data_IF_789515542009
#
_entry.id   IF_789515542009
#
_cell.length_a   1.000
_cell.length_b   1.000
_cell.length_c   1.000
_cell.angle_alpha   90.00
_cell.angle_beta   90.00
_cell.angle_gamma   90.00
#
_symmetry.space_group_name_H-M   'P 1'
#
loop_
_entity.id
_entity.type
_entity.pdbx_description
1 polymer ?
#
# COMPACT_ATOMS: atom_id res chain seq x y z
N UNK A 1 -8.03 -62.23 89.37
CA UNK A 1 -9.02 -62.19 89.44
C UNK A 1 -9.11 -61.23 88.00
N UNK A 2 -9.49 -62.16 86.69
CA UNK A 2 -10.23 -61.56 85.36
C UNK A 2 -10.67 -59.71 84.70
N UNK A 3 -10.11 -59.89 83.95
CA UNK A 3 -10.70 -60.01 82.52
C UNK A 3 -9.80 -58.86 81.74
N UNK A 4 -9.12 -59.40 80.56
CA UNK A 4 -8.86 -58.69 79.27
C UNK A 4 -10.10 -58.14 78.35
N UNK A 5 -9.85 -56.66 77.85
CA UNK A 5 -10.27 -56.86 76.31
C UNK A 5 -8.98 -55.35 75.84
N UNK A 6 -8.83 -55.64 74.76
CA UNK A 6 -8.20 -54.24 73.34
C UNK A 6 -8.80 -53.76 73.10
N UNK A 7 -8.43 -52.06 72.68
CA UNK A 7 -7.97 -51.81 71.59
C UNK A 7 -6.96 -51.19 70.98
N UNK A 8 -6.51 -51.57 69.71
CA UNK A 8 -5.56 -50.42 69.19
C UNK A 8 -5.49 -48.91 68.62
N UNK A 9 -4.69 -48.89 68.76
CA UNK A 9 -4.09 -46.93 68.19
C UNK A 9 -2.66 -46.71 67.92
N UNK A 10 -1.93 -47.68 66.84
CA UNK A 10 -0.48 -46.98 66.54
C UNK A 10 -0.78 -45.30 66.06
N UNK A 11 0.32 -44.56 66.58
CA UNK A 11 0.21 -43.50 65.65
C UNK A 11 1.72 -43.12 65.70
N UNK A 12 2.09 -43.00 64.61
CA UNK A 12 4.19 -43.43 63.81
C UNK A 12 4.37 -41.69 64.25
N UNK A 13 5.62 -41.94 64.67
CA UNK A 13 6.72 -41.01 64.84
C UNK A 13 7.52 -41.23 63.21
N UNK A 14 7.13 -39.84 62.79
CA UNK A 14 7.55 -39.98 60.86
C UNK A 14 8.79 -38.60 61.06
N UNK A 15 10.13 -38.23 61.13
CA UNK A 15 10.86 -37.06 60.53
C UNK A 15 11.19 -36.72 59.50
N UNK A 16 11.66 -35.28 59.84
CA UNK A 16 11.89 -34.22 59.34
C UNK A 16 12.02 -34.79 57.46
N UNK A 17 11.41 -34.02 56.21
CA UNK A 17 12.20 -33.73 55.55
C UNK A 17 12.07 -32.21 55.19
N UNK A 18 13.04 -32.02 54.49
CA UNK A 18 13.02 -29.96 54.18
C UNK A 18 12.41 -29.71 53.76
N UNK A 19 11.87 -28.45 54.25
CA UNK A 19 11.39 -27.20 53.42
C UNK A 19 11.68 -27.19 51.70
N UNK A 20 10.89 -27.83 50.87
CA UNK A 20 11.59 -27.43 49.89
C UNK A 20 10.48 -26.13 49.42
N UNK A 21 11.09 -25.05 49.09
CA UNK A 21 11.38 -24.16 48.33
C UNK A 21 10.62 -23.88 47.48
N UNK A 22 9.37 -24.67 47.04
CA UNK A 22 8.39 -24.64 45.67
C UNK A 22 9.13 -23.12 46.03
N UNK A 23 9.41 -22.64 44.80
CA UNK A 23 9.67 -21.13 44.58
C UNK A 23 7.96 -20.71 43.83
N UNK A 24 7.56 -20.15 44.74
CA UNK A 24 6.47 -19.20 43.80
C UNK A 24 6.14 -19.31 42.46
N UNK A 25 5.32 -19.38 41.56
CA UNK A 25 4.71 -19.20 40.57
C UNK A 25 5.05 -17.43 40.42
N UNK A 26 6.09 -17.13 39.32
CA UNK A 26 6.42 -15.52 39.12
C UNK A 26 5.28 -15.17 39.49
N UNK A 27 4.97 -13.98 40.64
CA UNK A 27 3.81 -13.32 40.93
C UNK A 27 4.34 -11.83 40.36
N UNK A 28 4.56 -11.92 39.35
CA UNK A 28 5.16 -10.52 38.88
C UNK A 28 5.41 -10.53 37.30
N UNK A 29 5.74 -11.63 36.13
CA UNK A 29 6.32 -11.13 35.08
C UNK A 29 4.76 -11.69 34.03
N UNK A 30 4.18 -10.69 33.77
CA UNK A 30 3.27 -10.76 32.50
C UNK A 30 3.88 -10.09 31.25
N UNK A 31 3.45 -10.99 29.94
CA UNK A 31 3.81 -10.13 28.67
C UNK A 31 3.23 -8.77 28.19
N UNK A 32 4.23 -8.05 27.62
CA UNK A 32 3.45 -6.66 27.29
C UNK A 32 3.97 -6.02 25.70
N UNK A 33 3.39 -5.53 25.25
CA UNK A 33 3.78 -5.10 23.95
C UNK A 33 3.68 -4.05 23.95
N UNK A 34 4.66 -2.14 23.39
CA UNK A 34 4.40 -1.07 23.41
C UNK A 34 4.70 -0.74 21.43
N UNK A 35 3.19 -0.77 21.13
CA UNK A 35 3.29 -0.07 19.68
C UNK A 35 3.29 1.37 19.34
N UNK A 36 3.99 1.64 18.43
CA UNK A 36 3.73 3.06 17.73
C UNK A 36 3.36 2.66 16.15
N UNK A 37 2.55 3.92 16.35
CA UNK A 37 1.70 4.47 15.18
C UNK A 37 2.60 5.54 14.43
N UNK A 38 2.90 5.37 13.15
CA UNK A 38 3.61 6.79 12.72
C UNK A 38 2.71 7.74 12.68
N UNK A 39 2.25 8.79 13.50
CA UNK A 39 1.84 10.24 13.59
C UNK A 39 2.21 11.33 13.30
N UNK A 40 2.76 12.38 12.38
CA UNK A 40 3.05 13.31 12.39
C UNK A 40 2.02 14.76 12.14
N UNK A 41 2.07 15.88 12.74
CA UNK A 41 1.16 16.93 12.32
C UNK A 41 0.13 17.14 13.79
N UNK A 42 -1.16 17.90 13.04
CA UNK A 42 -2.37 17.91 14.11
C UNK A 42 -3.05 17.60 13.05
N UNK A 43 -4.61 17.02 14.19
CA UNK A 43 -5.43 16.22 13.44
C UNK A 43 -5.92 17.57 13.23
N UNK A 44 -6.99 17.43 11.55
CA UNK A 44 -7.09 18.16 10.43
C UNK A 44 -8.72 17.07 10.30
N UNK A 45 -9.61 17.76 9.93
CA UNK A 45 -10.95 17.25 9.15
C UNK A 45 -10.46 17.77 7.77
N UNK A 46 -10.15 18.89 7.18
CA UNK A 46 -10.03 19.18 5.89
C UNK A 46 -8.76 18.37 5.57
N UNK A 47 -8.27 18.18 4.02
CA UNK A 47 -7.25 17.93 3.21
C UNK A 47 -6.65 19.00 3.54
N UNK A 48 -5.04 19.01 4.16
CA UNK A 48 -3.99 19.89 4.38
C UNK A 48 -2.59 19.44 4.20
N UNK A 49 -1.54 19.84 4.53
CA UNK A 49 -0.52 19.73 4.18
C UNK A 49 -0.27 18.30 5.48
N UNK A 50 -0.76 18.00 6.18
CA UNK A 50 -1.35 17.12 7.49
C UNK A 50 -1.69 15.56 7.00
N UNK A 51 -2.04 15.72 5.63
CA UNK A 51 -3.09 14.56 5.04
C UNK A 51 -1.93 13.32 4.87
N UNK A 52 -2.14 12.21 5.43
CA UNK A 52 -1.57 11.01 4.95
C UNK A 52 -0.37 11.01 6.44
N UNK A 53 -0.85 11.68 7.46
CA UNK A 53 0.62 11.90 8.40
C UNK A 53 -0.13 10.99 9.71
N UNK A 54 -1.19 10.24 9.31
CA UNK A 54 -2.01 9.48 10.48
C UNK A 54 -2.68 9.86 11.42
N UNK A 55 -2.78 11.22 11.34
CA UNK A 55 -3.44 12.05 12.52
C UNK A 55 -4.87 12.31 12.91
N UNK A 56 -5.46 11.09 12.18
CA UNK A 56 -6.77 10.44 12.49
C UNK A 56 -7.04 9.58 12.98
N UNK A 57 -6.21 8.90 12.87
CA UNK A 57 -6.06 7.36 14.23
C UNK A 57 -5.86 7.74 15.96
N UNK A 58 -6.90 7.09 16.27
CA UNK A 58 -7.46 7.21 17.78
C UNK A 58 -7.53 6.03 18.42
N UNK A 59 -7.93 4.86 17.68
CA UNK A 59 -8.07 3.18 18.17
C UNK A 59 -6.77 2.28 18.19
N UNK A 60 -6.52 1.25 18.38
CA UNK A 60 -5.62 0.21 18.24
C UNK A 60 -6.22 -0.86 19.19
N UNK A 61 -6.43 -2.15 18.10
CA UNK A 61 -7.24 -3.70 18.67
C UNK A 61 -5.86 -4.26 18.36
N UNK A 62 -5.61 -5.31 19.13
CA UNK A 62 -4.37 -6.31 19.75
C UNK A 62 -5.86 -7.51 19.67
N UNK A 63 -5.62 -8.56 18.51
CA UNK A 63 -6.29 -10.08 18.60
C UNK A 63 -5.04 -10.87 18.88
N UNK A 64 -5.44 -11.55 19.71
CA UNK A 64 -4.48 -12.83 20.02
C UNK A 64 -5.02 -14.23 19.88
N UNK A 65 -4.08 -14.95 18.47
CA UNK A 65 -4.85 -16.00 17.79
C UNK A 65 -3.63 -17.12 18.97
N UNK A 66 -4.94 -18.65 18.94
CA UNK A 66 -4.06 -19.67 19.12
C UNK A 66 -4.07 -20.72 17.98
N UNK A 67 -3.45 -20.71 16.77
CA UNK A 67 -4.19 -21.31 15.64
C UNK A 67 -4.77 -20.57 15.20
N UNK A 68 -6.55 -20.78 14.70
CA UNK A 68 -7.37 -20.66 14.42
C UNK A 68 -8.37 -19.80 14.98
N UNK A 69 -8.10 -19.93 16.73
CA UNK A 69 -9.11 -19.85 17.69
C UNK A 69 -8.56 -18.10 17.89
N UNK A 70 -9.70 -17.31 18.23
CA UNK A 70 -9.10 -16.11 18.77
C UNK A 70 -9.03 -16.14 20.34
N UNK A 71 -8.07 -16.31 20.81
CA UNK A 71 -7.61 -16.27 22.28
C UNK A 71 -8.56 -15.25 23.21
N UNK A 72 -7.76 -14.15 22.50
CA UNK A 72 -8.38 -12.72 23.72
C UNK A 72 -8.06 -11.08 22.04
N UNK A 73 -9.34 -10.65 22.33
CA UNK A 73 -9.20 -9.17 21.92
C UNK A 73 -8.91 -8.20 22.93
N UNK A 74 -8.46 -7.06 22.61
CA UNK A 74 -8.20 -5.63 23.31
C UNK A 74 -7.90 -4.96 22.63
N UNK A 75 -8.79 -3.68 22.86
CA UNK A 75 -8.88 -2.42 22.36
C UNK A 75 -8.62 -0.95 23.40
N UNK A 76 -7.84 -0.18 23.03
CA UNK A 76 -6.85 0.79 23.52
C UNK A 76 -7.58 1.96 22.65
N UNK A 77 -7.49 3.16 23.17
CA UNK A 77 -7.45 4.39 22.73
C UNK A 77 -6.05 4.74 22.66
N UNK A 78 -5.39 5.43 21.39
CA UNK A 78 -4.25 5.82 20.95
C UNK A 78 -3.77 6.95 21.64
N UNK A 79 -2.79 7.38 22.33
CA UNK A 79 -2.44 8.65 22.90
C UNK A 79 -0.65 8.24 23.16
N UNK A 80 -0.12 9.43 22.75
CA UNK A 80 1.02 10.01 22.32
C UNK A 80 1.54 9.20 21.40
N UNK A 81 1.04 9.01 20.19
CA UNK A 81 1.31 8.45 19.01
C UNK A 81 1.74 7.01 19.75
N UNK A 82 1.48 6.08 20.59
CA UNK A 82 1.38 4.65 21.05
C UNK A 82 0.61 4.53 22.10
N UNK A 83 0.71 2.81 22.14
CA UNK A 83 -0.28 2.27 22.92
C UNK A 83 0.12 1.03 23.47
N UNK A 84 -0.02 1.06 24.99
CA UNK A 84 0.81 0.01 25.62
C UNK A 84 -0.19 -1.36 25.66
N UNK A 85 0.11 -2.87 25.28
CA UNK A 85 -0.61 -3.72 26.13
C UNK A 85 -0.43 -4.59 26.74
N UNK A 86 -0.37 -4.33 28.21
CA UNK A 86 0.05 -4.79 29.12
C UNK A 86 -0.40 -5.76 29.85
N UNK A 87 0.29 -6.82 31.11
CA UNK A 87 -0.38 -8.07 31.59
C UNK A 87 -1.11 -8.85 30.80
N UNK A 88 -0.59 -9.36 29.68
CA UNK A 88 -1.09 -10.39 28.96
C UNK A 88 -0.53 -11.23 29.41
N UNK A 89 -1.79 -12.19 30.01
CA UNK A 89 -1.65 -14.13 30.26
C UNK A 89 -1.69 -14.95 29.32
N UNK A 90 -0.45 -15.72 28.83
CA UNK A 90 -0.62 -16.36 28.36
C UNK A 90 -0.07 -18.05 28.51
N UNK A 91 -0.61 -19.47 27.91
CA UNK A 91 -0.28 -20.26 28.06
C UNK A 91 1.28 -20.77 28.41
N UNK A 92 2.00 -20.99 28.71
CA UNK A 92 3.62 -21.24 28.45
C UNK A 92 3.88 -22.68 27.34
N UNK A 93 4.75 -22.33 26.58
CA UNK A 93 4.92 -23.45 25.76
C UNK A 93 3.69 -23.40 24.69
N UNK A 94 3.24 -22.69 24.05
CA UNK A 94 2.38 -22.64 23.37
C UNK A 94 2.91 -20.92 22.29
N UNK A 95 2.71 -21.51 20.96
CA UNK A 95 2.60 -20.16 20.50
C UNK A 95 1.49 -19.44 19.27
N UNK A 96 1.67 -18.24 19.68
CA UNK A 96 0.52 -17.20 19.75
C UNK A 96 0.62 -16.55 18.18
N UNK A 97 -0.12 -16.12 17.62
CA UNK A 97 0.07 -15.05 16.43
C UNK A 97 -0.58 -13.58 17.48
N UNK A 98 -0.05 -12.49 17.54
CA UNK A 98 -0.01 -11.17 17.68
C UNK A 98 -0.24 -10.07 16.79
N UNK A 99 -1.78 -9.43 16.43
CA UNK A 99 -2.12 -9.09 15.10
C UNK A 99 -2.71 -7.58 15.44
N UNK A 100 -2.40 -6.90 15.42
CA UNK A 100 -2.47 -5.03 15.90
C UNK A 100 -3.16 -4.58 14.31
N UNK A 101 -4.44 -4.05 15.12
CA UNK A 101 -4.58 -3.11 13.74
C UNK A 101 -5.20 -1.30 14.35
N UNK A 102 -4.50 -0.36 13.95
CA UNK A 102 -4.55 0.85 14.38
C UNK A 102 -5.41 2.04 13.10
N UNK A 103 -6.76 2.45 13.55
CA UNK A 103 -7.35 3.30 13.07
C UNK A 103 -8.11 4.53 13.12
N UNK A 104 -8.69 5.42 12.39
CA UNK A 104 -10.04 5.59 12.93
C UNK A 104 -11.22 5.21 13.23
N UNK A 105 -11.77 5.86 14.66
CA UNK A 105 -13.20 4.86 14.89
C UNK A 105 -13.79 6.02 15.63
N UNK A 106 -15.16 5.88 16.11
CA UNK A 106 -16.00 6.57 16.84
C UNK A 106 -15.78 6.29 18.43
N UNK A 107 -15.26 6.99 19.30
CA UNK A 107 -15.56 6.85 20.17
C UNK A 107 -17.07 6.86 20.94
N UNK A 108 -17.46 5.49 21.58
CA UNK A 108 -18.28 5.20 22.30
C UNK A 108 -18.09 4.68 23.93
N UNK A 109 -18.49 5.45 24.37
CA UNK A 109 -18.12 5.26 25.88
C UNK A 109 -19.28 4.46 26.30
N UNK A 110 -20.49 3.81 25.70
CA UNK A 110 -21.42 2.85 25.91
C UNK A 110 -21.12 1.20 25.59
N UNK A 111 -19.93 1.04 25.16
CA UNK A 111 -19.57 -0.13 24.48
C UNK A 111 -18.61 -0.48 25.48
N UNK A 112 -18.31 -1.91 25.43
CA UNK A 112 -17.44 -2.61 26.97
C UNK A 112 -16.24 -1.88 26.10
N UNK A 113 -15.57 -1.82 24.78
CA UNK A 113 -14.44 -1.38 24.37
C UNK A 113 -14.00 0.00 23.93
N UNK A 114 -15.34 0.51 24.09
CA UNK A 114 -15.12 2.01 24.36
C UNK A 114 -14.95 2.72 22.51
N UNK A 115 -15.12 2.24 21.86
CA UNK A 115 -15.45 2.21 20.60
C UNK A 115 -16.25 1.46 19.46
N UNK A 116 -17.06 2.41 18.40
CA UNK A 116 -17.67 2.03 17.22
C UNK A 116 -16.63 1.50 15.79
N UNK A 117 -16.68 0.94 15.05
CA UNK A 117 -15.94 0.52 13.77
C UNK A 117 -16.72 2.14 13.05
N UNK A 118 -15.54 2.76 12.19
CA UNK A 118 -15.94 4.08 11.67
C UNK A 118 -15.69 3.99 10.27
N UNK A 119 -14.69 3.35 9.41
CA UNK A 119 -14.21 3.22 8.15
C UNK A 119 -13.91 2.15 8.20
N UNK A 120 -13.34 1.68 8.90
CA UNK A 120 -13.18 -0.24 8.79
C UNK A 120 -13.72 -1.05 9.22
N UNK A 121 -14.53 -2.16 9.27
CA UNK A 121 -15.55 -3.51 10.10
C UNK A 121 -14.09 -4.12 10.45
N UNK A 122 -14.23 -4.37 11.86
CA UNK A 122 -12.84 -5.00 11.89
C UNK A 122 -13.83 -6.15 13.00
N UNK A 123 -15.13 -5.96 13.56
CA UNK A 123 -16.02 -6.79 14.35
C UNK A 123 -16.06 -8.30 13.38
N UNK A 124 -16.46 -8.02 12.36
CA UNK A 124 -17.35 -9.37 11.11
C UNK A 124 -16.28 -10.64 11.26
N UNK A 125 -16.99 -11.58 11.35
CA UNK A 125 -16.64 -12.82 11.17
C UNK A 125 -15.19 -13.04 10.71
N UNK A 126 -14.16 -13.35 11.35
CA UNK A 126 -12.99 -13.26 11.04
C UNK A 126 -11.87 -12.50 11.66
N UNK A 127 -12.33 -10.91 11.86
CA UNK A 127 -12.42 -10.15 13.15
C UNK A 127 -11.39 -9.26 12.47
N UNK A 128 -9.62 -9.28 12.81
CA UNK A 128 -8.68 -8.52 12.03
C UNK A 128 -8.09 -9.58 10.72
N UNK A 129 -8.26 -10.70 10.42
CA UNK A 129 -8.22 -11.87 9.27
C UNK A 129 -8.83 -11.40 8.21
N UNK A 130 -10.37 -10.16 8.04
CA UNK A 130 -11.06 -9.84 7.18
C UNK A 130 -11.46 -8.53 6.99
N UNK A 131 -10.44 -7.43 7.29
CA UNK A 131 -11.32 -6.26 7.59
C UNK A 131 -11.60 -6.21 6.38
N UNK A 132 -12.49 -5.12 6.27
CA UNK A 132 -13.57 -4.46 5.59
C UNK A 132 -13.53 -3.08 5.37
N UNK A 133 -14.10 -2.56 4.15
CA UNK A 133 -14.77 -0.82 4.18
C UNK A 133 -16.06 -1.18 4.99
N UNK A 134 -16.45 0.09 6.05
CA UNK A 134 -17.49 -0.04 6.02
C UNK A 134 -18.53 1.30 5.71
N UNK A 135 -19.43 0.56 4.54
CA UNK A 135 -20.48 1.70 3.92
C UNK A 135 -19.73 1.96 2.78
N UNK A 136 -19.83 3.20 2.03
CA UNK A 136 -19.54 3.11 0.74
C UNK A 136 -18.44 3.77 0.85
N UNK A 137 -17.42 3.29 -0.75
CA UNK A 137 -15.76 4.06 -0.50
C UNK A 137 -15.91 5.64 -0.38
N UNK A 138 -14.99 6.14 0.54
CA UNK A 138 -15.20 7.70 0.75
C UNK A 138 -13.54 8.03 -0.16
N UNK A 139 -13.41 8.45 -1.19
CA UNK A 139 -12.02 9.08 -1.56
C UNK A 139 -11.43 10.27 -0.79
N UNK A 140 -10.19 10.73 -0.83
CA UNK A 140 -9.70 11.99 -0.13
C UNK A 140 -10.40 12.40 1.07
N UNK A 141 -10.07 11.08 2.07
CA UNK A 141 -10.77 11.12 3.36
C UNK A 141 -8.93 10.79 4.30
N UNK A 142 -8.63 11.36 5.00
CA UNK A 142 -7.77 11.02 5.93
C UNK A 142 -8.16 10.41 6.80
N UNK A 143 -9.21 10.31 7.33
CA UNK A 143 -9.63 8.79 8.21
C UNK A 143 -9.81 7.79 7.54
N UNK A 144 -9.30 7.44 6.35
CA UNK A 144 -9.08 6.06 5.79
C UNK A 144 -7.73 5.47 6.14
N UNK A 145 -6.62 6.60 6.78
CA UNK A 145 -5.97 6.13 6.68
C UNK A 145 -5.50 5.04 8.18
N UNK A 146 -4.67 3.55 7.76
CA UNK A 146 -4.62 3.10 9.49
C UNK A 146 -3.26 2.53 9.03
N UNK A 147 -3.09 1.64 10.05
CA UNK A 147 -1.71 0.73 10.35
C UNK A 147 -2.06 -1.09 10.78
N UNK A 148 -1.48 -1.29 10.54
CA UNK A 148 -1.20 -2.74 11.37
C UNK A 148 0.14 -3.46 11.33
N UNK A 149 0.45 -4.32 12.37
CA UNK A 149 1.61 -5.58 12.52
C UNK A 149 1.07 -6.62 12.62
N UNK A 150 2.04 -7.86 12.64
CA UNK A 150 1.98 -9.20 13.33
C UNK A 150 2.96 -9.53 13.52
N UNK A 151 3.15 -10.16 14.43
CA UNK A 151 3.91 -11.35 15.03
C UNK A 151 3.99 -12.46 15.35
N UNK A 152 4.68 -13.72 15.63
CA UNK A 152 4.12 -15.19 15.78
C UNK A 152 5.16 -15.12 16.97
N UNK A 153 4.53 -15.13 18.16
CA UNK A 153 5.33 -15.77 19.41
C UNK A 153 5.57 -17.02 19.84
N UNK A 154 6.07 -17.89 20.11
CA UNK A 154 6.46 -19.25 21.31
C UNK A 154 6.63 -18.44 22.65
N UNK A 155 5.71 -19.14 23.74
CA UNK A 155 6.21 -18.46 24.49
C UNK A 155 6.57 -19.17 25.72
N UNK A 156 7.87 -18.91 25.71
CA UNK A 156 8.47 -19.84 27.05
C UNK A 156 8.92 -19.13 28.11
N UNK A 157 8.43 -17.99 28.68
CA UNK A 157 8.16 -17.58 29.56
C UNK A 157 7.49 -15.74 29.39
N UNK A 158 7.74 -14.96 30.03
CA UNK A 158 7.35 -13.45 30.39
C UNK A 158 8.10 -13.25 29.32
N UNK A 159 7.97 -11.69 28.50
CA UNK A 159 8.58 -10.80 27.64
C UNK A 159 7.47 -9.61 27.39
N UNK A 160 8.50 -8.49 27.08
CA UNK A 160 8.08 -7.34 26.70
C UNK A 160 8.91 -6.97 25.45
N UNK A 161 8.02 -6.61 24.77
CA UNK A 161 7.71 -6.31 23.30
C UNK A 161 8.04 -4.67 23.34
N UNK A 162 9.07 -3.89 22.99
CA UNK A 162 8.92 -2.07 22.66
C UNK A 162 9.50 -1.88 21.75
N UNK A 163 9.81 -1.43 20.65
CA UNK A 163 10.03 -0.29 19.62
C UNK A 163 9.55 -1.04 18.59
N UNK A 164 8.10 -1.40 18.64
CA UNK A 164 7.36 -1.61 16.98
C UNK A 164 6.35 -0.80 16.74
N UNK A 165 6.65 -0.37 15.53
CA UNK A 165 5.96 0.29 14.59
C UNK A 165 5.17 -0.17 13.47
N UNK A 166 3.54 0.27 13.97
CA UNK A 166 3.09 -0.06 12.94
C UNK A 166 3.24 0.45 11.25
N UNK A 167 3.08 -0.36 10.62
CA UNK A 167 2.97 -0.20 8.83
C UNK A 167 1.65 0.10 8.34
N UNK A 168 1.72 0.87 7.10
CA UNK A 168 0.40 0.86 6.55
C UNK A 168 -0.30 -0.53 5.73
N UNK A 169 -1.43 -0.55 5.74
CA UNK A 169 -1.65 -1.69 4.67
C UNK A 169 -2.19 -1.32 3.18
N UNK A 170 -1.77 0.07 3.04
CA UNK A 170 -2.37 0.36 1.88
C UNK A 170 -1.29 1.10 0.79
N UNK A 171 -1.42 1.49 -0.03
CA UNK A 171 -0.33 2.79 -1.07
C UNK A 171 -1.39 3.76 -1.19
N UNK A 172 -0.48 5.16 -0.56
CA UNK A 172 -1.48 6.22 -1.00
C UNK A 172 -1.05 7.03 -2.46
N UNK A 173 -2.30 6.97 -3.32
CA UNK A 173 -2.52 7.30 -4.88
C UNK A 173 -2.78 8.88 -4.37
N UNK A 174 -1.90 9.42 -4.97
CA UNK A 174 -2.20 11.19 -5.14
C UNK A 174 -2.60 11.33 -6.48
N UNK A 175 -3.33 12.20 -6.77
CA UNK A 175 -3.39 12.41 -7.72
C UNK A 175 -3.02 14.11 -8.46
N UNK A 176 -2.18 14.69 -9.29
CA UNK A 176 -2.20 16.06 -9.51
C UNK A 176 -2.22 16.24 -11.24
N UNK A 177 -2.94 17.80 -11.13
CA UNK A 177 -3.24 18.12 -12.86
C UNK A 177 -1.96 19.63 -12.75
N UNK A 178 -1.29 19.48 -13.99
CA UNK A 178 -0.28 20.67 -14.19
C UNK A 178 -0.71 21.80 -14.42
N UNK A 179 -1.63 21.65 -15.59
CA UNK A 179 -2.62 22.62 -16.24
C UNK A 179 -3.68 22.96 -15.70
N UNK A 180 -4.02 22.80 -14.60
CA UNK A 180 -5.39 23.90 -13.62
C UNK A 180 -4.69 25.53 -14.21
N UNK A 181 -3.56 26.01 -13.62
CA UNK A 181 -3.60 27.31 -13.85
C UNK A 181 -3.67 27.47 -15.40
N UNK A 182 -3.35 26.73 -16.55
CA UNK A 182 -3.37 27.20 -17.64
C UNK A 182 -4.91 27.28 -18.18
N UNK A 183 -5.92 26.87 -17.43
CA UNK A 183 -7.41 27.20 -17.45
C UNK A 183 -7.53 28.65 -17.60
N UNK A 184 -8.09 29.24 -18.77
CA UNK A 184 -8.62 30.50 -18.94
C UNK A 184 -9.90 30.79 -18.43
N UNK A 185 -10.31 30.16 -19.14
CA UNK A 185 -11.82 30.35 -18.68
C UNK A 185 -12.54 29.46 -17.64
N UNK A 186 -12.92 30.32 -16.60
CA UNK A 186 -13.44 29.83 -15.30
C UNK A 186 -14.45 29.36 -15.34
N UNK A 187 -15.15 29.38 -16.37
CA UNK A 187 -16.44 27.99 -16.48
C UNK A 187 -15.74 26.67 -16.54
N UNK A 188 -13.99 26.15 -16.75
CA UNK A 188 -13.82 25.22 -17.15
C UNK A 188 -12.91 24.71 -16.42
N UNK A 189 -12.67 25.80 -15.27
CA UNK A 189 -11.99 24.89 -14.15
C UNK A 189 -12.95 24.01 -12.95
N UNK A 190 -11.97 22.90 -12.47
CA UNK A 190 -12.82 22.35 -12.17
C UNK A 190 -13.09 22.28 -10.69
N UNK A 191 -14.40 22.37 -10.21
CA UNK A 191 -14.57 22.37 -8.87
C UNK A 191 -15.05 21.14 -7.69
N UNK A 192 -15.31 19.89 -8.64
CA UNK A 192 -15.15 19.17 -8.25
C UNK A 192 -15.08 17.88 -9.38
N UNK A 193 -14.86 16.37 -9.16
CA UNK A 193 -14.68 15.69 -9.88
C UNK A 193 -14.78 13.96 -9.72
N UNK A 194 -15.19 12.83 -9.97
CA UNK A 194 -15.60 11.76 -9.86
C UNK A 194 -14.77 10.72 -10.16
N UNK A 195 -14.28 9.79 -9.71
CA UNK A 195 -13.42 9.17 -9.80
C UNK A 195 -14.07 7.32 -9.74
N UNK A 196 -13.58 7.04 -11.25
CA UNK A 196 -14.25 5.47 -10.94
C UNK A 196 -12.89 4.57 -11.32
N UNK A 197 -12.71 3.36 -10.14
CA UNK A 197 -11.71 2.09 -10.60
C UNK A 197 -12.96 0.89 -10.53
N UNK A 198 -12.34 0.47 -11.81
CA UNK A 198 -12.48 -1.09 -12.36
C UNK A 198 -12.77 -1.41 -11.11
N UNK A 199 -11.71 -1.94 -10.85
CA UNK A 199 -11.66 -3.32 -9.79
C UNK A 199 -10.51 -1.96 -8.31
N UNK A 200 -10.95 -2.47 -7.32
CA UNK A 200 -10.12 -2.67 -5.95
C UNK A 200 -10.20 -3.75 -5.14
N UNK A 201 -9.31 -3.84 -4.12
CA UNK A 201 -9.44 -5.16 -3.37
C UNK A 201 -10.81 -4.41 -2.07
N UNK A 202 -11.74 -5.20 -1.73
CA UNK A 202 -12.23 -5.40 -0.74
C UNK A 202 -12.09 -5.67 0.81
N UNK A 203 -11.28 -6.46 0.94
CA UNK A 203 -10.60 -7.09 2.07
C UNK A 203 -9.06 -7.03 2.42
N UNK A 204 -8.78 -7.11 3.90
CA UNK A 204 -7.72 -6.88 3.63
C UNK A 204 -7.07 -8.21 5.21
N UNK A 205 -6.26 -8.98 5.12
CA UNK A 205 -5.81 -9.69 6.44
C UNK A 205 -4.53 -9.25 7.24
N UNK A 206 -4.58 -8.65 7.91
CA UNK A 206 -3.80 -8.07 8.94
C UNK A 206 -2.77 -9.68 9.65
N UNK A 207 -3.43 -10.65 9.82
CA UNK A 207 -2.35 -11.66 10.11
C UNK A 207 -1.32 -12.11 8.95
N UNK A 208 -2.01 -12.20 7.78
CA UNK A 208 -1.31 -12.36 6.52
C UNK A 208 -0.95 -11.57 6.03
N UNK A 209 -1.32 -9.85 5.92
CA UNK A 209 -0.83 -9.22 5.12
C UNK A 209 -1.16 -9.08 3.60
N UNK A 210 -2.42 -9.87 3.42
CA UNK A 210 -2.45 -10.30 2.11
C UNK A 210 -3.97 -9.34 1.96
N UNK A 211 -4.59 -9.11 0.42
CA UNK A 211 -5.74 -8.65 0.07
C UNK A 211 -5.93 -9.05 -0.53
N UNK A 212 -7.65 -9.10 -0.52
CA UNK A 212 -8.03 -10.28 -1.41
C UNK A 212 -9.46 -9.59 -1.82
N UNK A 213 -10.28 -10.03 -2.78
CA UNK A 213 -11.48 -9.47 -3.04
C UNK A 213 -11.31 -8.53 -4.42
N UNK A 214 -12.66 -8.00 -5.05
CA UNK A 214 -12.64 -7.02 -5.89
C UNK A 214 -13.82 -6.47 -6.29
N UNK A 215 -13.87 -5.38 -6.24
CA UNK A 215 -15.57 -4.50 -6.74
C UNK A 215 -14.62 -3.13 -7.46
N UNK A 216 -15.69 -3.31 -8.73
CA UNK A 216 -15.39 -1.78 -8.81
C UNK A 216 -16.12 -0.72 -7.68
N UNK A 217 -15.39 0.81 -7.83
CA UNK A 217 -15.51 1.66 -6.82
C UNK A 217 -15.66 2.89 -7.33
N UNK A 218 -16.92 3.38 -7.07
CA UNK A 218 -16.39 4.80 -7.75
C UNK A 218 -17.27 6.07 -6.22
N UNK A 219 -16.46 6.89 -6.29
CA UNK A 219 -16.77 8.22 -4.99
C UNK A 219 -17.07 9.78 -6.35
N UNK A 220 -17.59 10.71 -5.38
CA UNK A 220 -17.86 11.96 -5.83
C UNK A 220 -17.18 12.64 -5.27
N UNK A 221 -16.37 13.88 -5.23
CA UNK A 221 -15.95 14.78 -4.85
C UNK A 221 -16.27 16.16 -5.04
N UNK A 222 -17.03 17.10 -4.40
CA UNK A 222 -17.13 18.49 -4.73
C UNK A 222 -16.37 19.84 -4.34
N UNK A 223 -14.72 19.00 -4.61
CA UNK A 223 -13.62 19.89 -4.44
C UNK A 223 -12.51 19.38 -4.41
N UNK A 224 -11.05 19.76 -5.04
CA UNK A 224 -10.00 19.47 -5.40
C UNK A 224 -9.65 18.73 -4.20
N UNK A 225 -8.73 18.31 -3.77
CA UNK A 225 -7.53 17.87 -2.51
C UNK A 225 -6.90 18.98 -1.63
N UNK A 226 -6.25 20.01 -3.14
CA UNK A 226 -5.35 20.95 -2.42
C UNK A 226 -5.93 22.21 -4.06
N UNK A 227 -5.46 23.13 -3.35
CA UNK A 227 -5.81 24.41 -4.53
C UNK A 227 -4.54 24.73 -5.56
N UNK A 228 -3.87 23.57 -5.31
CA UNK A 228 -2.13 23.84 -5.64
C UNK A 228 -2.47 22.63 -7.14
N UNK A 229 -3.06 22.16 -7.69
CA UNK A 229 -3.24 21.26 -8.58
C UNK A 229 -3.47 19.79 -8.14
N UNK A 230 -3.61 19.51 -6.73
CA UNK A 230 -3.57 18.35 -6.23
C UNK A 230 -5.43 17.90 -6.39
N UNK A 231 -5.84 16.70 -7.17
CA UNK A 231 -7.07 16.47 -7.31
C UNK A 231 -7.37 15.42 -6.59
N UNK A 232 -6.76 14.34 -5.98
CA UNK A 232 -7.54 13.83 -4.66
C UNK A 232 -6.11 13.17 -4.00
N UNK A 233 -6.32 12.38 -2.93
CA UNK A 233 -5.42 11.54 -1.51
C UNK A 233 -6.38 10.21 -1.84
N UNK A 234 -5.81 9.26 -2.15
CA UNK A 234 -6.61 8.08 -1.67
C UNK A 234 -6.03 6.75 -1.03
N UNK A 235 -5.92 6.49 0.03
CA UNK A 235 -5.52 5.46 0.25
C UNK A 235 -6.42 3.76 -0.01
N UNK A 236 -5.17 3.30 -0.73
CA UNK A 236 -6.15 1.99 -1.71
C UNK A 236 -4.91 0.99 -0.97
N UNK A 237 -5.90 -0.59 -0.82
CA UNK A 237 -5.29 -1.51 -0.36
C UNK A 237 -3.97 -1.83 -1.49
N UNK A 238 -3.22 -2.45 -1.01
CA UNK A 238 -1.96 -2.74 -2.11
C UNK A 238 -1.28 -3.98 -1.52
N UNK A 239 -0.38 -4.70 -2.11
CA UNK A 239 0.58 -5.83 -1.40
C UNK A 239 2.24 -4.97 -1.22
N UNK A 240 2.66 -5.66 -0.48
CA UNK A 240 4.08 -5.43 -0.59
C UNK A 240 4.61 -5.38 -1.49
N UNK A 241 4.75 -6.33 -2.52
CA UNK A 241 5.07 -6.32 -3.87
C UNK A 241 4.31 -5.24 -4.67
N UNK A 242 5.23 -4.51 -5.53
CA UNK A 242 4.71 -3.38 -6.62
C UNK A 242 3.45 -4.37 -7.17
N UNK A 243 2.44 -4.09 -7.62
CA UNK A 243 1.35 -4.13 -8.40
C UNK A 243 1.04 -3.47 -9.33
N UNK A 244 0.48 -3.55 -10.56
CA UNK A 244 -1.01 -2.41 -11.23
C UNK A 244 -1.68 -2.34 -10.29
N UNK A 245 -2.64 -0.83 -10.28
CA UNK A 245 -3.65 -1.16 -9.94
C UNK A 245 -4.49 -0.97 -11.40
N UNK A 246 -5.33 -1.29 -10.88
CA UNK A 246 -6.50 -1.20 -12.05
C UNK A 246 -7.02 0.15 -12.41
N UNK A 247 -7.29 -0.26 -13.89
CA UNK A 247 -7.48 1.19 -14.61
C UNK A 247 -8.53 1.94 -13.88
N UNK A 248 -8.66 3.39 -14.22
CA UNK A 248 -9.61 4.05 -13.50
C UNK A 248 -9.86 5.25 -14.27
N UNK A 249 -10.64 5.91 -14.34
CA UNK A 249 -11.33 6.98 -14.74
C UNK A 249 -11.79 8.08 -14.30
N UNK A 250 -11.31 9.49 -14.28
CA UNK A 250 -11.38 10.70 -13.53
C UNK A 250 -12.36 11.64 -14.48
N UNK A 251 -13.47 12.07 -14.05
CA UNK A 251 -14.79 13.00 -14.69
C UNK A 251 -14.64 14.16 -13.62
N UNK A 252 -14.06 15.50 -14.83
CA UNK A 252 -14.21 16.42 -14.21
C UNK A 252 -15.24 17.75 -13.70
N UNK A 253 -15.81 18.21 -12.85
CA UNK A 253 -17.13 19.20 -12.85
C UNK A 253 -16.53 20.39 -12.45
N UNK A 254 -17.56 21.26 -12.81
CA UNK A 254 -17.37 22.98 -12.83
C UNK A 254 -19.22 22.94 -12.21
N UNK A 255 -19.50 23.38 -10.85
CA UNK A 255 -20.46 23.32 -10.39
C UNK A 255 -22.06 22.53 -10.72
N UNK A 256 -21.32 21.18 -10.77
CA UNK A 256 -21.40 19.62 -11.16
C UNK A 256 -22.34 20.13 -12.56
N UNK A 257 -21.82 20.63 -13.40
CA UNK A 257 -21.41 20.70 -15.15
C UNK A 257 -19.78 20.20 -15.59
N UNK A 258 -20.33 18.56 -16.17
CA UNK A 258 -19.34 17.72 -16.53
C UNK A 258 -18.28 18.99 -17.88
N UNK A 259 -16.77 19.13 -17.45
CA UNK A 259 -16.00 19.76 -18.21
C UNK A 259 -15.49 18.87 -18.85
N UNK A 260 -15.02 17.71 -18.64
CA UNK A 260 -13.94 16.68 -19.54
C UNK A 260 -13.65 15.44 -18.82
N UNK A 261 -13.23 14.46 -19.16
CA UNK A 261 -12.82 13.25 -18.41
C UNK A 261 -11.69 12.72 -19.12
N UNK A 262 -10.95 12.14 -18.14
CA UNK A 262 -9.70 11.46 -18.28
C UNK A 262 -9.72 10.27 -18.02
N UNK A 263 -9.27 9.28 -18.80
CA UNK A 263 -9.20 7.56 -19.21
C UNK A 263 -7.86 7.11 -19.01
N UNK A 264 -6.73 7.85 -19.28
CA UNK A 264 -5.56 7.34 -19.24
C UNK A 264 -4.94 6.67 -17.97
N UNK A 265 -5.45 6.32 -17.28
CA UNK A 265 -4.99 5.98 -15.58
C UNK A 265 -5.27 4.52 -15.96
N UNK A 266 -4.02 4.35 -16.78
CA UNK A 266 -3.99 2.18 -17.02
C UNK A 266 -2.61 2.59 -15.84
N UNK A 267 -2.78 0.89 -15.56
CA UNK A 267 -1.05 -0.04 -15.10
C UNK A 267 -0.59 1.34 -14.08
N UNK A 268 -0.93 1.58 -13.15
CA UNK A 268 -0.27 2.83 -12.39
C UNK A 268 0.19 2.09 -10.97
N UNK A 269 1.55 1.69 -10.81
CA UNK A 269 1.90 0.93 -10.10
C UNK A 269 1.98 1.68 -8.74
N UNK A 270 1.12 0.53 -7.85
CA UNK A 270 0.65 0.88 -6.71
C UNK A 270 1.16 -0.28 -5.44
N UNK A 271 2.00 0.46 -3.86
CA UNK A 271 2.68 -0.52 -3.52
C UNK A 271 1.88 -0.32 -1.73
N UNK A 272 1.72 -1.24 -1.55
CA UNK A 272 1.73 -0.65 0.55
C UNK A 272 2.96 -0.21 1.23
N UNK A 273 2.51 0.79 1.74
CA UNK A 273 3.39 1.31 2.35
C UNK A 273 4.31 2.52 1.94
N UNK A 274 3.64 2.98 0.87
CA UNK A 274 4.56 3.90 -0.19
C UNK A 274 3.36 4.79 -1.02
N UNK A 275 3.91 6.28 -1.19
CA UNK A 275 3.05 6.97 -1.75
C UNK A 275 2.82 6.90 -3.52
N UNK A 276 2.00 7.29 -3.79
CA UNK A 276 2.24 7.16 -5.60
C UNK A 276 1.36 8.32 -5.80
N UNK A 277 2.81 9.45 -6.76
CA UNK A 277 2.26 10.74 -7.34
C UNK A 277 1.68 10.03 -9.35
N UNK A 278 0.99 10.43 -9.06
CA UNK A 278 0.57 10.35 -10.77
C UNK A 278 0.16 12.41 -10.79
N UNK A 279 1.02 12.63 -11.85
CA UNK A 279 0.66 14.14 -12.09
C UNK A 279 0.58 14.30 -13.72
N UNK A 280 0.31 15.07 -14.30
CA UNK A 280 0.14 15.31 -15.85
C UNK A 280 -0.42 16.45 -16.32
N UNK A 281 -1.00 16.35 -17.36
CA UNK A 281 -1.79 17.70 -17.97
C UNK A 281 -2.97 16.73 -18.26
N UNK A 282 -3.78 16.84 -16.79
CA UNK A 282 -5.00 15.65 -16.96
C UNK A 282 -6.17 16.62 -17.25
N UNK A 283 -6.42 17.58 -17.53
CA UNK A 283 -7.71 18.71 -18.25
C UNK A 283 -7.64 19.04 -19.53
N UNK A 284 -6.73 18.66 -20.13
CA UNK A 284 -6.86 18.89 -21.58
C UNK A 284 -5.91 17.76 -22.20
N UNK A 285 -6.18 17.58 -23.64
CA UNK A 285 -6.14 16.13 -24.21
C UNK A 285 -4.47 16.48 -24.56
N UNK A 286 -3.63 17.12 -24.20
CA UNK A 286 -2.01 17.46 -24.33
C UNK A 286 -1.65 17.32 -22.97
N UNK A 287 -0.87 15.88 -23.24
CA UNK A 287 -0.09 15.79 -22.12
C UNK A 287 0.21 14.11 -21.57
N UNK A 288 1.75 13.69 -21.61
CA UNK A 288 1.96 12.49 -20.47
C UNK A 288 1.77 12.54 -19.32
N UNK A 289 0.83 11.29 -18.39
CA UNK A 289 1.02 11.02 -17.39
C UNK A 289 2.80 10.97 -16.95
N UNK A 290 2.87 11.10 -15.30
CA UNK A 290 4.02 11.07 -14.64
C UNK A 290 3.89 10.59 -13.57
N UNK A 291 4.25 9.09 -13.16
CA UNK A 291 4.34 8.39 -11.88
C UNK A 291 5.01 7.88 -11.20
N UNK A 292 5.49 8.45 -9.79
CA UNK A 292 6.23 8.83 -8.81
C UNK A 292 6.12 8.09 -8.24
N UNK A 293 6.83 6.95 -7.60
CA UNK A 293 6.58 6.27 -5.80
C UNK A 293 7.51 6.61 -5.21
N UNK A 294 7.00 7.32 -3.94
CA UNK A 294 7.78 7.66 -3.00
C UNK A 294 7.49 6.70 -1.66
N UNK A 295 9.07 6.04 -0.74
CA UNK A 295 9.01 5.44 0.28
C UNK A 295 8.39 6.33 1.45
N UNK A 296 8.17 7.63 1.34
CA UNK A 296 7.90 8.86 2.49
C UNK A 296 7.30 8.56 3.92
N UNK A 297 6.81 7.19 3.67
CA UNK A 297 6.08 6.37 4.90
C UNK A 297 7.44 5.34 5.35
N UNK A 298 8.27 4.66 4.98
CA UNK A 298 9.94 4.32 5.17
C UNK A 298 10.61 5.09 4.66
N UNK A 299 11.53 5.52 5.30
CA UNK A 299 12.62 6.48 5.28
C UNK A 299 14.25 5.69 4.80
N UNK A 300 13.64 4.85 3.06
CA UNK A 300 14.41 4.18 2.31
C UNK A 300 13.91 4.49 0.93
N UNK A 301 14.64 5.32 0.26
CA UNK A 301 15.08 5.96 -1.40
C UNK A 301 13.69 6.19 -2.24
N UNK A 302 12.87 7.15 -2.58
CA UNK A 302 12.59 7.51 -3.53
C UNK A 302 12.58 6.27 -5.07
N UNK A 303 11.57 5.98 -5.61
CA UNK A 303 11.85 4.75 -6.74
C UNK A 303 10.72 6.03 -7.65
N UNK A 304 12.21 7.07 -8.34
CA UNK A 304 11.24 7.71 -9.25
C UNK A 304 10.99 6.90 -11.08
N UNK A 305 9.84 6.95 -11.05
CA UNK A 305 8.84 6.13 -12.16
C UNK A 305 8.17 7.40 -13.01
N UNK A 306 8.19 7.12 -14.34
CA UNK A 306 7.12 8.29 -14.78
C UNK A 306 6.58 7.40 -15.81
N UNK A 307 5.55 7.19 -16.02
CA UNK A 307 4.44 5.91 -16.77
C UNK A 307 3.97 6.97 -17.91
N UNK A 308 4.51 6.74 -19.19
CA UNK A 308 3.55 7.05 -20.39
C UNK A 308 2.54 6.26 -21.52
N UNK A 309 1.47 6.43 -21.58
CA UNK A 309 0.83 5.95 -22.98
C UNK A 309 1.01 6.80 -24.03
N UNK A 310 1.59 6.25 -24.89
CA UNK A 310 1.90 6.38 -26.05
C UNK A 310 1.09 5.48 -27.14
N UNK A 311 0.45 6.73 -28.08
CA UNK A 311 -0.84 5.66 -29.22
C UNK A 311 0.63 4.68 -30.15
N UNK A 312 1.44 5.03 -30.25
CA UNK A 312 2.27 4.57 -31.46
C UNK A 312 3.91 4.26 -31.01
N UNK A 313 4.37 3.58 -31.92
CA UNK A 313 5.78 3.06 -31.24
C UNK A 313 7.05 4.72 -31.99
N UNK A 314 6.50 5.72 -32.65
CA UNK A 314 6.98 6.43 -33.18
C UNK A 314 7.19 7.76 -32.07
N UNK A 315 6.31 7.45 -30.97
CA UNK A 315 5.63 8.61 -29.89
C UNK A 315 6.77 8.60 -28.60
N UNK A 316 7.01 6.83 -28.78
CA UNK A 316 7.80 5.86 -27.44
C UNK A 316 8.87 7.10 -27.31
N UNK A 317 9.57 7.69 -28.39
CA UNK A 317 11.04 8.29 -28.49
C UNK A 317 10.54 10.01 -27.32
N UNK A 318 10.18 10.49 -27.66
CA UNK A 318 9.33 11.84 -27.33
C UNK A 318 8.70 11.71 -26.08
N UNK A 319 7.71 10.38 -25.46
CA UNK A 319 7.82 10.31 -24.31
C UNK A 319 8.77 9.91 -22.68
N UNK A 320 10.25 9.47 -23.41
CA UNK A 320 11.23 9.07 -23.17
C UNK A 320 12.00 10.36 -22.60
N UNK A 321 12.04 10.83 -23.65
CA UNK A 321 12.42 12.57 -23.71
C UNK A 321 11.81 13.69 -22.84
N UNK A 322 10.58 13.07 -22.36
CA UNK A 322 9.66 13.87 -21.84
C UNK A 322 10.26 12.92 -19.91
N UNK A 323 11.40 12.49 -20.31
CA UNK A 323 11.24 11.67 -18.60
C UNK A 323 10.67 10.79 -18.14
N UNK A 324 9.73 10.32 -19.09
CA UNK A 324 9.21 8.63 -19.00
C UNK A 324 10.47 7.79 -18.60
N UNK A 325 10.12 6.78 -18.09
CA UNK A 325 10.63 5.65 -17.78
C UNK A 325 10.02 4.42 -18.09
N UNK A 326 8.39 4.59 -17.83
CA UNK A 326 8.03 3.05 -17.96
C UNK A 326 6.26 3.30 -19.24
N UNK A 327 6.93 3.27 -20.31
CA UNK A 327 6.09 3.10 -21.93
C UNK A 327 5.02 2.33 -22.08
N UNK A 328 3.96 2.76 -22.31
CA UNK A 328 2.79 1.29 -22.85
C UNK A 328 2.49 1.75 -23.95
N UNK A 329 2.63 0.98 -25.36
CA UNK A 329 2.51 1.54 -26.52
C UNK A 329 0.76 0.83 -26.56
N UNK A 330 0.40 1.65 -27.30
CA UNK A 330 -0.95 0.90 -27.53
C UNK A 330 -1.47 0.54 -28.64
N UNK A 331 -0.60 1.02 -30.02
CA UNK A 331 -0.65 0.71 -31.44
C UNK A 331 0.56 0.15 -31.82
N UNK A 332 0.49 -1.08 -32.49
CA UNK A 332 1.65 -1.51 -33.52
C UNK A 332 1.29 -1.92 -34.88
N UNK A 333 0.39 -1.27 -35.21
CA UNK A 333 -0.35 -0.87 -36.73
C UNK A 333 0.29 -1.46 -38.07
N UNK A 334 1.56 -1.01 -38.01
CA UNK A 334 2.39 -0.77 -38.86
C UNK A 334 2.72 -2.65 -39.84
N UNK A 335 2.31 -2.96 -40.54
CA UNK A 335 2.33 -3.88 -41.01
C UNK A 335 3.86 -4.13 -41.71
N UNK A 336 4.70 -3.20 -42.44
CA UNK A 336 6.10 -3.00 -42.91
C UNK A 336 6.94 -3.30 -42.06
N UNK A 337 6.76 -3.28 -40.25
CA UNK A 337 7.36 -3.03 -39.32
C UNK A 337 6.81 -1.60 -38.00
N UNK A 338 6.99 -2.16 -36.98
CA UNK A 338 7.05 -0.71 -36.03
C UNK A 338 8.30 -0.28 -35.92
N UNK A 339 8.54 0.56 -35.73
CA UNK A 339 10.30 1.25 -35.12
C UNK A 339 10.35 1.67 -33.72
N UNK A 340 10.54 1.65 -32.73
CA UNK A 340 10.64 1.70 -31.31
C UNK A 340 11.87 2.82 -30.95
N UNK A 341 12.13 3.74 -31.10
CA UNK A 341 13.83 4.66 -30.57
C UNK A 341 13.12 4.78 -29.52
N UNK A 342 14.69 4.75 -28.98
CA UNK A 342 15.23 4.51 -27.41
C UNK A 342 16.10 6.06 -27.52
N UNK A 343 16.04 6.75 -27.15
CA UNK A 343 17.01 7.75 -26.70
C UNK A 343 18.10 8.01 -26.09
N UNK A 344 19.57 8.59 -26.13
CA UNK A 344 20.34 8.02 -25.38
C UNK A 344 20.99 9.28 -24.69
N UNK A 345 19.71 9.70 -23.99
CA UNK A 345 19.61 10.74 -23.23
C UNK A 345 19.95 11.12 -21.68
N UNK A 346 20.55 10.03 -21.19
CA UNK A 346 20.96 9.47 -20.12
C UNK A 346 22.52 10.48 -19.21
N UNK A 347 22.57 10.49 -17.95
CA UNK A 347 23.88 10.64 -17.54
C UNK A 347 25.16 9.39 -18.00
N UNK A 348 26.20 9.87 -17.81
CA UNK A 348 27.08 8.43 -17.53
C UNK A 348 27.11 8.30 -16.40
N UNK A 349 27.37 6.69 -16.23
CA UNK A 349 27.11 5.95 -15.36
C UNK A 349 25.82 5.88 -14.64
N UNK A 350 24.73 6.07 -15.28
CA UNK A 350 23.52 5.71 -14.90
C UNK A 350 22.59 4.61 -14.24
N UNK A 351 21.82 4.94 -13.34
CA UNK A 351 21.23 3.20 -13.16
C UNK A 351 19.78 3.37 -13.53
N UNK A 352 19.52 3.92 -14.51
CA UNK A 352 18.30 4.25 -15.12
C UNK A 352 17.29 2.80 -15.72
N UNK A 353 16.30 2.64 -15.12
CA UNK A 353 15.41 1.34 -15.67
C UNK A 353 14.70 2.11 -16.58
N UNK A 354 14.25 1.50 -17.84
CA UNK A 354 13.07 1.77 -18.21
C UNK A 354 11.87 0.61 -18.99
N UNK A 355 11.19 0.38 -18.75
CA UNK A 355 10.57 -0.33 -19.47
C UNK A 355 9.60 -0.18 -20.35
N UNK A 356 8.66 -1.25 -20.73
CA UNK A 356 8.13 -1.22 -22.70
C UNK A 356 7.00 -1.94 -22.31
N UNK A 357 5.90 -1.68 -22.48
CA UNK A 357 4.98 -2.71 -22.64
C UNK A 357 4.26 -2.80 -24.04
N UNK A 358 4.14 -3.32 -24.52
CA UNK A 358 3.57 -3.51 -25.90
C UNK A 358 2.55 -4.62 -26.55
N UNK A 359 1.41 -4.19 -27.21
CA UNK A 359 0.11 -4.43 -27.25
C UNK A 359 0.43 -5.69 -27.97
N UNK A 360 -0.63 -6.89 -27.78
CA UNK A 360 -0.24 -7.82 -28.79
C UNK A 360 -0.38 -7.40 -30.51
N UNK A 361 0.21 -8.42 -30.46
CA UNK A 361 0.76 -7.67 -32.50
C UNK A 361 1.42 -9.14 -32.90
N UNK A 362 0.93 -9.10 -34.34
CA UNK A 362 1.91 -9.83 -35.21
C UNK A 362 2.40 -9.39 -36.14
N UNK A 363 2.51 -8.01 -36.75
CA UNK A 363 2.89 -7.21 -36.85
C UNK A 363 4.77 -7.19 -36.47
N UNK A 364 5.85 -6.90 -37.33
CA UNK A 364 7.34 -7.01 -36.90
C UNK A 364 7.59 -5.79 -35.95
N UNK A 365 8.09 -5.99 -34.76
CA UNK A 365 8.37 -4.68 -34.10
C UNK A 365 10.20 -4.71 -33.98
N UNK A 366 10.73 -3.80 -33.72
CA UNK A 366 12.33 -3.45 -33.86
C UNK A 366 12.46 -1.93 -32.50
N UNK A 367 12.98 -2.46 -31.87
CA UNK A 367 13.64 -1.98 -30.50
C UNK A 367 15.16 -1.41 -30.42
N UNK A 368 15.21 -0.15 -30.76
CA UNK A 368 16.44 0.43 -31.44
C UNK A 368 16.98 1.52 -30.59
N UNK A 369 18.54 2.14 -30.60
CA UNK A 369 18.43 3.73 -30.16
C UNK A 369 18.42 4.58 -31.12
N UNK A 370 18.20 5.31 -30.69
CA UNK A 370 18.38 6.86 -31.90
C UNK A 370 20.00 6.65 -32.40
N UNK A 371 19.97 6.80 -33.86
CA UNK A 371 21.21 7.04 -34.09
C UNK A 371 21.73 8.70 -33.59
N UNK A 372 23.16 8.14 -33.16
CA UNK A 372 23.49 9.44 -32.90
C UNK A 372 23.36 10.50 -34.01
N UNK A 373 23.20 11.56 -33.50
CA UNK A 373 23.35 12.63 -34.40
C UNK A 373 24.87 13.44 -34.17
N UNK A 374 26.27 13.24 -34.72
CA UNK A 374 27.15 13.92 -34.48
C UNK A 374 27.20 15.43 -34.55
N UNK A 375 26.49 15.88 -32.98
CA UNK A 375 26.91 17.36 -32.61
C UNK A 375 26.13 18.23 -31.19
N UNK A 376 25.02 17.37 -30.31
CA UNK A 376 24.85 17.81 -29.49
C UNK A 376 26.13 17.83 -28.25
N UNK A 377 26.14 18.40 -27.42
CA UNK A 377 27.04 18.16 -25.99
C UNK A 377 25.94 18.29 -25.03
N UNK A 378 25.98 17.20 -24.18
CA UNK A 378 24.87 16.95 -23.14
C UNK A 378 24.32 15.20 -22.96
N UNK A 379 24.76 14.69 -21.84
CA UNK A 379 23.98 13.60 -21.53
C UNK A 379 23.89 12.41 -23.07
N UNK A 380 24.66 11.12 -23.32
CA UNK A 380 25.03 10.28 -24.29
C UNK A 380 24.69 9.14 -24.02
N UNK A 381 24.21 8.86 -22.84
CA UNK A 381 24.26 7.29 -22.35
C UNK A 381 22.49 6.65 -22.56
N UNK A 382 23.36 5.16 -22.99
CA UNK A 382 21.82 4.30 -22.80
C UNK A 382 20.99 4.36 -21.55
N UNK A 383 19.99 3.91 -21.32
CA UNK A 383 19.66 3.19 -20.07
C UNK A 383 20.57 2.15 -19.41
N UNK A 384 20.40 1.66 -18.09
CA UNK A 384 21.04 0.83 -17.72
C UNK A 384 20.12 -0.12 -18.12
N UNK A 385 19.11 -1.07 -17.76
CA UNK A 385 17.96 -1.66 -17.75
C UNK A 385 16.73 -0.88 -18.75
N UNK A 386 16.43 -2.03 -19.49
CA UNK A 386 15.58 -2.22 -20.21
C UNK A 386 14.55 -3.40 -20.11
N UNK A 387 13.17 -3.25 -19.29
CA UNK A 387 12.57 -4.54 -19.45
C UNK A 387 11.44 -4.23 -20.48
N UNK A 388 11.18 -5.14 -21.36
CA UNK A 388 9.73 -5.56 -22.35
C UNK A 388 9.26 -6.56 -22.12
N UNK A 389 7.92 -6.13 -21.96
CA UNK A 389 6.73 -7.11 -22.08
C UNK A 389 5.97 -7.14 -23.01
N UNK A 390 5.81 -8.30 -24.05
CA UNK A 390 5.47 -8.13 -25.30
C UNK A 390 4.73 -9.48 -25.62
N UNK A 391 3.74 -9.66 -26.21
CA UNK A 391 2.83 -10.84 -26.73
C UNK A 391 3.14 -10.69 -28.06
N UNK A 392 3.97 -11.61 -28.97
CA UNK A 392 3.91 -11.14 -30.72
C UNK A 392 3.90 -12.68 -31.45
N UNK A 393 3.36 -12.81 -31.83
CA UNK A 393 3.23 -14.19 -33.12
C UNK A 393 4.90 -13.73 -34.21
N UNK A 394 4.85 -11.84 -34.52
CA UNK A 394 5.79 -11.53 -35.37
C UNK A 394 7.15 -11.12 -35.15
N UNK A 395 7.65 -11.00 -36.23
CA UNK A 395 9.69 -10.99 -35.75
C UNK A 395 9.55 -9.46 -34.64
N UNK A 396 10.34 -9.93 -33.44
CA UNK A 396 10.54 -9.49 -32.50
C UNK A 396 12.51 -8.88 -32.88
N UNK A 397 12.79 -7.72 -33.06
CA UNK A 397 14.34 -7.12 -33.04
C UNK A 397 14.97 -6.36 -31.95
N UNK A 398 15.76 -6.80 -31.30
CA UNK A 398 15.94 -5.58 -30.20
C UNK A 398 17.81 -5.60 -30.54
N UNK A 399 17.71 -4.18 -30.44
CA UNK A 399 19.20 -3.35 -30.87
C UNK A 399 19.51 -2.36 -30.24
N UNK A 400 19.86 -3.06 -28.69
CA UNK A 400 20.05 -1.96 -27.40
C UNK A 400 21.70 -2.78 -26.81
N UNK A 401 22.47 -2.62 -27.66
CA UNK A 401 23.65 -3.24 -26.84
C UNK A 401 24.28 -2.99 -25.90
N UNK A 402 23.99 -1.47 -25.14
CA UNK A 402 24.60 -0.73 -23.88
C UNK A 402 23.88 -1.23 -22.71
N UNK A 403 22.47 -1.49 -22.79
CA UNK A 403 21.42 -2.50 -22.09
C UNK A 403 21.45 -3.37 -21.70
N UNK A 404 21.37 -3.68 -20.06
CA UNK A 404 20.73 -5.48 -20.02
C UNK A 404 19.28 -5.46 -20.32
N UNK A 405 18.76 -5.75 -21.25
CA UNK A 405 17.23 -6.27 -21.45
C UNK A 405 17.06 -7.57 -20.65
N UNK A 406 15.97 -7.17 -19.70
CA UNK A 406 14.85 -8.55 -19.70
C UNK A 406 13.71 -8.41 -20.67
N UNK A 407 12.94 -9.80 -20.58
CA UNK A 407 12.02 -10.10 -21.63
C UNK A 407 11.35 -10.99 -21.48
N UNK A 408 10.11 -10.34 -21.24
CA UNK A 408 8.87 -11.31 -20.38
C UNK A 408 7.69 -10.92 -21.44
N UNK A 409 6.59 -12.33 -21.45
CA UNK A 409 5.42 -12.71 -22.69
C UNK A 409 5.68 -13.94 -23.61
N UNK A 410 5.02 -13.80 -24.25
CA UNK A 410 4.96 -14.93 -25.34
C UNK A 410 5.61 -14.51 -26.61
N UNK A 411 6.12 -15.57 -27.13
CA UNK A 411 7.18 -15.46 -28.36
C UNK A 411 6.74 -16.69 -29.10
N UNK A 412 5.74 -16.79 -30.26
CA UNK A 412 6.20 -17.95 -31.38
C UNK A 412 7.87 -18.04 -31.58
N UNK A 413 7.96 -19.39 -31.95
CA UNK A 413 9.50 -19.91 -32.33
C UNK A 413 9.82 -19.88 -33.56
#
# INVERSE_FOLDING_TARGET
MNKILLLAGMLTAFTACQKDEMSAPDAGATSSFTVSIPQSGVQSRAVTDDFGKGTSVNRCILEIYHGDQLYNRIVKPVSNKQVTFDNLRLVSSQTYDFVFWADCATANSSSDEGFDDKVYTTTARGGLKAITEKGEFVGNSDERDAFFYHEAISVNGSFTRDDITLKRPFGLLVVKTNDLNGIKDEALKPTGYTVAFKSLPTTFNALTGEVSGSTEVTYTATELAKNDGTISMDFLWADDSEAALSDFTMTFYNDGTEICTNDAFTNIPIRRNYRTNVSGNLLTKQGTISVTIDPEFDENSPIEKVVAEVESAEDVKEALKSGATDIIVKNLANPTGNEIVIPQIYPTDNDVKISLTLPETSNPVTIKYESAASGEAGNQDAPANITITANTSGKLTINTPESTVILSGSFER
#
